data_IF_779061700123
#
_entry.id   IF_779061700123
#
_cell.length_a   1.000
_cell.length_b   1.000
_cell.length_c   1.000
_cell.angle_alpha   90.00
_cell.angle_beta   90.00
_cell.angle_gamma   90.00
#
_symmetry.space_group_name_H-M   'P 1'
#
loop_
_entity.id
_entity.type
_entity.pdbx_description
1 polymer ?
#
# COMPACT_ATOMS: atom_id res chain seq x y z
N UNK A 1 -6.16 -15.40 2.69
CA UNK A 1 -6.92 -15.18 4.24
C UNK A 1 -8.10 -14.41 4.15
N UNK A 2 -9.78 -14.72 4.21
CA UNK A 2 -10.27 -13.80 3.83
C UNK A 2 -10.79 -12.68 4.86
N UNK A 3 -10.46 -12.46 5.51
CA UNK A 3 -10.17 -11.29 6.68
C UNK A 3 -9.51 -9.99 6.14
N UNK A 4 -7.91 -10.72 5.39
CA UNK A 4 -7.51 -9.41 5.16
C UNK A 4 -8.25 -8.91 3.67
N UNK A 5 -8.77 -10.00 3.03
CA UNK A 5 -9.57 -9.20 1.82
C UNK A 5 -10.95 -8.59 2.17
N UNK A 6 -11.60 -8.78 3.16
CA UNK A 6 -13.00 -8.14 3.65
C UNK A 6 -11.98 -6.57 4.55
N UNK A 7 -11.17 -6.60 5.00
CA UNK A 7 -10.65 -5.18 5.52
C UNK A 7 -10.14 -4.47 4.59
N UNK A 8 -9.71 -4.99 2.96
CA UNK A 8 -9.08 -4.13 1.69
C UNK A 8 -10.61 -3.71 1.56
N UNK A 9 -11.53 -4.28 1.46
CA UNK A 9 -12.54 -3.97 0.94
C UNK A 9 -13.05 -2.78 1.37
N UNK A 10 -13.47 -3.03 2.85
CA UNK A 10 -14.43 -2.34 3.95
C UNK A 10 -13.68 -1.06 3.80
N UNK A 11 -12.10 -1.03 3.72
CA UNK A 11 -11.14 0.41 3.94
C UNK A 11 -11.55 0.83 2.39
N UNK A 12 -11.40 0.22 1.55
CA UNK A 12 -11.63 1.28 0.39
C UNK A 12 -12.71 1.52 -0.42
N UNK A 13 -14.26 0.81 0.25
CA UNK A 13 -15.35 1.22 0.37
C UNK A 13 -15.43 2.67 1.07
N UNK A 14 -14.64 3.11 2.37
CA UNK A 14 -15.23 4.19 2.35
C UNK A 14 -14.08 5.39 2.49
N UNK A 15 -13.10 5.08 2.22
CA UNK A 15 -12.36 5.87 1.14
C UNK A 15 -12.91 6.55 -0.12
N UNK A 16 -13.88 5.64 -0.91
CA UNK A 16 -14.56 5.97 -2.07
C UNK A 16 -15.68 7.07 -1.69
N UNK A 17 -16.16 6.32 -0.41
CA UNK A 17 -17.57 7.03 0.17
C UNK A 17 -16.85 8.52 0.57
N UNK A 18 -15.75 8.55 1.23
CA UNK A 18 -15.38 10.21 1.46
C UNK A 18 -14.84 11.00 0.55
N UNK A 19 -14.20 10.12 -0.93
CA UNK A 19 -14.11 11.03 -1.72
C UNK A 19 -15.45 11.40 -2.40
N UNK A 20 -16.41 11.03 -2.68
CA UNK A 20 -17.32 11.43 -3.11
C UNK A 20 -18.51 12.78 -2.10
N UNK A 21 -18.35 12.14 -0.89
CA UNK A 21 -19.20 13.50 0.06
C UNK A 21 -18.13 14.72 -0.18
N UNK A 22 -16.92 14.48 -0.03
CA UNK A 22 -16.13 15.32 -0.72
C UNK A 22 -16.06 16.65 -1.85
N UNK A 23 -16.74 15.44 -2.87
CA UNK A 23 -16.33 16.19 -4.27
C UNK A 23 -14.65 15.73 -4.93
N UNK A 24 -14.30 15.01 -4.54
CA UNK A 24 -13.09 14.72 -4.89
C UNK A 24 -13.21 13.18 -6.19
N UNK A 25 -12.28 13.47 -6.94
CA UNK A 25 -12.28 12.97 -8.15
C UNK A 25 -10.98 11.66 -8.70
N UNK A 26 -9.63 12.00 -8.16
CA UNK A 26 -9.16 11.00 -8.13
C UNK A 26 -8.34 10.96 -6.40
N UNK A 27 -7.77 9.48 -6.38
CA UNK A 27 -6.69 9.75 -5.22
C UNK A 27 -5.12 8.73 -6.13
N UNK A 28 -4.15 9.49 -5.47
CA UNK A 28 -3.08 8.45 -5.58
C UNK A 28 -2.02 8.75 -4.42
N UNK A 29 -1.46 7.46 -4.18
CA UNK A 29 -0.48 7.87 -3.22
C UNK A 29 0.58 8.22 -3.23
N UNK A 30 1.22 9.33 -2.74
CA UNK A 30 2.30 9.93 -3.06
C UNK A 30 3.95 9.14 -3.75
N UNK A 31 4.54 9.83 -4.14
CA UNK A 31 5.89 8.43 -4.32
C UNK A 31 6.57 8.23 -2.67
N UNK A 32 6.36 9.30 -2.16
CA UNK A 32 7.26 9.55 -0.89
C UNK A 32 6.90 8.84 -0.14
N UNK A 33 4.98 8.16 0.20
CA UNK A 33 4.46 8.00 0.75
C UNK A 33 5.16 6.10 0.33
N UNK A 34 4.77 5.85 -0.64
CA UNK A 34 4.87 4.82 -1.68
C UNK A 34 6.39 4.09 -1.57
N UNK A 35 7.14 4.98 -1.32
CA UNK A 35 8.53 4.42 -1.15
C UNK A 35 8.92 3.84 0.43
N UNK A 36 8.06 5.10 1.15
CA UNK A 36 8.34 4.70 2.78
C UNK A 36 8.15 3.51 3.17
N UNK A 37 6.16 3.43 2.63
CA UNK A 37 6.07 1.53 2.55
C UNK A 37 6.89 0.85 2.16
N UNK A 38 7.29 0.91 1.27
CA UNK A 38 7.65 -0.34 0.73
C UNK A 38 9.50 -0.40 1.34
N UNK A 39 9.98 0.44 2.06
CA UNK A 39 10.97 0.33 3.12
C UNK A 39 10.73 -0.22 4.62
N UNK A 40 9.73 0.36 4.65
CA UNK A 40 9.17 -0.51 6.05
C UNK A 40 8.73 -2.28 5.72
N UNK A 41 8.05 -2.34 4.89
CA UNK A 41 7.77 -3.64 4.36
C UNK A 41 9.56 -4.46 4.00
N UNK A 42 10.59 -3.38 3.45
CA UNK A 42 11.33 -4.59 4.12
C UNK A 42 12.12 -4.59 4.63
N UNK A 43 12.18 -3.75 5.79
CA UNK A 43 12.64 -3.74 7.39
C UNK A 43 11.85 -4.71 7.92
N UNK A 44 10.99 -4.81 8.11
CA UNK A 44 10.46 -5.72 8.87
C UNK A 44 10.46 -7.29 8.40
N UNK A 45 10.63 -7.51 7.09
CA UNK A 45 11.13 -8.82 6.70
C UNK A 45 12.25 -9.03 6.84
N UNK A 46 13.38 -8.50 6.91
CA UNK A 46 14.51 -8.32 6.99
C UNK A 46 14.85 -8.71 8.04
N UNK A 47 14.36 -8.85 8.95
CA UNK A 47 13.89 -9.62 10.72
C UNK A 47 13.57 -10.60 10.80
N UNK A 48 13.39 -11.43 9.64
CA UNK A 48 12.71 -12.53 9.42
C UNK A 48 13.56 -14.06 8.89
N UNK A 49 13.58 -14.94 8.87
CA UNK A 49 13.84 -15.85 7.77
C UNK A 49 13.31 -15.94 6.44
N UNK A 50 11.97 -15.62 6.15
CA UNK A 50 11.75 -15.44 5.05
C UNK A 50 12.14 -14.62 3.73
N UNK A 51 13.57 -14.07 3.97
CA UNK A 51 14.12 -13.07 3.11
C UNK A 51 15.30 -14.63 2.10
N UNK A 52 15.76 -15.59 3.59
CA UNK A 52 16.28 -16.94 3.14
C UNK A 52 15.98 -17.52 2.14
N UNK A 53 15.61 -17.77 0.99
CA UNK A 53 14.03 -18.81 1.19
C UNK A 53 14.09 -18.20 -0.64
N UNK A 54 14.35 -19.13 -1.83
CA UNK A 54 13.96 -19.03 -3.19
C UNK A 54 12.25 -19.34 -3.00
N UNK A 55 11.90 -18.23 -2.76
CA UNK A 55 10.42 -18.80 -3.18
C UNK A 55 9.35 -17.53 -3.67
N UNK A 56 8.03 -17.74 -4.21
CA UNK A 56 7.32 -17.22 -5.04
C UNK A 56 6.94 -15.50 -4.46
N UNK A 57 7.29 -15.81 -2.97
CA UNK A 57 6.97 -14.80 -2.17
C UNK A 57 7.95 -13.34 -2.32
N UNK A 58 9.05 -14.15 -2.89
CA UNK A 58 10.45 -13.11 -3.49
C UNK A 58 10.71 -12.84 -4.75
N UNK A 59 9.58 -13.05 -5.72
CA UNK A 59 9.74 -13.08 -6.64
C UNK A 59 11.16 -14.16 -7.60
N UNK A 60 11.71 -15.09 -7.09
CA UNK A 60 12.63 -16.33 -7.17
C UNK A 60 11.92 -17.23 -8.01
N UNK A 61 11.02 -17.35 -8.39
CA UNK A 61 10.44 -18.37 -9.32
C UNK A 61 10.21 -17.86 -10.30
N UNK A 62 10.70 -16.73 -11.43
CA UNK A 62 10.11 -15.96 -12.43
C UNK A 62 11.88 -15.66 -12.60
N UNK A 63 11.96 -15.96 -14.09
CA UNK A 63 13.70 -15.12 -14.26
C UNK A 63 13.60 -13.85 -14.73
N UNK A 64 14.74 -13.07 -14.54
CA UNK A 64 14.18 -11.72 -14.66
C UNK A 64 13.53 -10.56 -14.13
N UNK A 65 12.51 -11.91 -13.15
CA UNK A 65 11.84 -11.04 -12.34
C UNK A 65 12.74 -10.32 -10.97
N UNK A 66 12.08 -8.84 -10.78
CA UNK A 66 12.70 -7.76 -9.36
C UNK A 66 12.44 -9.35 -7.73
N UNK A 67 13.80 -9.56 -6.99
CA UNK A 67 13.68 -10.24 -6.19
C UNK A 67 13.77 -9.11 -4.99
N UNK A 68 12.68 -9.13 -4.60
CA UNK A 68 11.94 -8.47 -3.38
C UNK A 68 10.41 -9.08 -2.72
N UNK A 69 10.33 -8.99 -1.51
CA UNK A 69 9.16 -9.71 -0.72
C UNK A 69 7.72 -8.93 -1.31
N UNK A 70 7.21 -9.72 -1.18
CA UNK A 70 6.11 -8.77 -1.89
C UNK A 70 4.81 -8.80 -0.99
N UNK A 71 4.60 -10.10 0.02
CA UNK A 71 3.33 -9.62 1.19
C UNK A 71 3.82 -8.55 2.02
N UNK A 72 3.10 -8.13 2.99
CA UNK A 72 3.36 -7.23 3.98
C UNK A 72 3.29 -8.37 5.45
N UNK A 73 4.37 -8.54 5.81
CA UNK A 73 4.76 -9.38 7.59
C UNK A 73 4.78 -8.54 8.31
N UNK A 74 4.22 -7.97 8.64
CA UNK A 74 4.09 -7.03 10.11
C UNK A 74 3.73 -8.01 11.42
N UNK A 75 4.95 -7.49 12.61
CA UNK A 75 5.33 -8.50 13.65
C UNK A 75 3.45 -8.96 14.26
N UNK A 76 2.85 -7.90 14.30
CA UNK A 76 1.34 -7.73 14.58
C UNK A 76 0.50 -8.35 13.69
N UNK A 77 0.40 -8.73 12.25
CA UNK A 77 0.06 -9.33 11.40
C UNK A 77 -0.95 -8.94 10.60
N UNK A 78 -2.30 -9.01 10.80
CA UNK A 78 -3.42 -8.62 10.14
C UNK A 78 -4.41 -7.52 11.07
N UNK A 79 -3.99 -7.32 12.45
CA UNK A 79 -4.03 -6.67 13.24
C UNK A 79 -3.60 -5.03 13.34
N UNK A 80 -2.32 -5.23 13.17
CA UNK A 80 -1.43 -3.79 13.35
C UNK A 80 -1.97 -3.42 11.88
N UNK A 81 -1.54 -4.47 10.59
CA UNK A 81 -2.27 -3.26 9.29
C UNK A 81 -3.64 -2.81 9.79
N UNK A 82 -4.16 -3.14 10.10
CA UNK A 82 -5.69 -2.66 10.01
C UNK A 82 -5.62 -1.55 10.83
N UNK A 83 -4.78 -1.33 11.86
CA UNK A 83 -4.84 -0.27 13.03
C UNK A 83 -3.84 0.62 11.44
N UNK A 84 -2.86 0.37 11.13
CA UNK A 84 -2.25 1.32 10.11
C UNK A 84 -3.37 2.12 9.11
N UNK A 85 -3.94 1.22 8.88
CA UNK A 85 -5.17 1.56 7.57
C UNK A 85 -5.65 2.44 8.08
N UNK A 86 -6.12 2.45 9.51
CA UNK A 86 -7.20 3.48 10.34
C UNK A 86 -6.80 4.66 10.66
N UNK A 87 -5.33 4.61 11.12
CA UNK A 87 -4.71 5.67 11.18
C UNK A 87 -4.37 6.61 10.45
N UNK A 88 -4.28 6.22 8.79
CA UNK A 88 -4.22 6.77 7.56
C UNK A 88 -5.52 7.41 7.26
N UNK A 89 -6.87 6.79 7.43
CA UNK A 89 -8.38 6.98 7.10
C UNK A 89 -8.18 8.42 8.20
N UNK A 90 -8.19 8.33 9.08
CA UNK A 90 -8.38 9.29 10.40
C UNK A 90 -7.92 10.37 10.67
N UNK A 91 -6.26 10.40 9.58
CA UNK A 91 -5.49 11.62 9.20
C UNK A 91 -6.04 11.99 7.76
N UNK A 92 -7.02 12.02 7.80
CA UNK A 92 -7.38 12.62 5.65
C UNK A 92 -6.89 11.90 4.65
N UNK A 93 -6.57 10.58 5.42
CA UNK A 93 -5.28 9.85 4.07
C UNK A 93 -4.58 10.35 3.96
N UNK A 94 -3.62 10.14 4.80
CA UNK A 94 -2.20 11.00 5.05
C UNK A 94 -1.40 9.58 4.32
N UNK A 95 -0.33 10.42 3.27
CA UNK A 95 0.21 10.22 2.40
C UNK A 95 -0.48 10.02 0.83
N UNK A 96 -1.63 10.22 1.11
CA UNK A 96 -2.24 10.47 -0.71
C UNK A 96 -2.70 11.61 -0.64
N UNK A 97 -2.28 12.05 -2.47
CA UNK A 97 -2.59 13.46 -2.76
C UNK A 97 -4.68 13.23 -3.78
N UNK A 98 -5.16 13.60 -2.95
CA UNK A 98 -6.30 13.98 -3.82
C UNK A 98 -6.50 15.52 -4.73
N UNK A 99 -7.16 14.91 -5.94
CA UNK A 99 -7.83 15.90 -6.83
C UNK A 99 -9.21 16.23 -6.80
N UNK A 100 -9.65 17.44 -7.57
CA UNK A 100 -11.16 17.49 -7.87
C UNK A 100 -11.43 17.84 -9.37
N UNK A 101 -12.38 17.79 -9.83
CA UNK A 101 -12.50 18.64 -11.50
C UNK A 101 -12.49 19.81 -11.09
N UNK A 102 -11.37 20.07 -11.99
CA UNK A 102 -10.49 21.49 -12.37
C UNK A 102 -9.04 21.59 -11.99
N UNK A 103 -8.70 20.42 -10.93
CA UNK A 103 -7.39 20.49 -10.99
C UNK A 103 -7.07 19.79 -11.88
N UNK A 104 -6.05 19.71 -13.11
CA UNK A 104 -5.52 19.23 -13.67
C UNK A 104 -4.61 17.44 -12.81
N UNK A 105 -4.61 16.36 -13.73
CA UNK A 105 -4.12 15.23 -13.45
C UNK A 105 -2.89 15.61 -14.31
N UNK A 106 -1.75 15.39 -13.24
CA UNK A 106 -0.34 15.39 -13.67
C UNK A 106 -0.17 13.95 -13.32
N UNK A 107 -0.50 12.89 -14.12
CA UNK A 107 0.76 11.48 -14.15
C UNK A 107 2.06 11.82 -13.84
N UNK A 108 2.05 11.18 -12.76
CA UNK A 108 3.56 10.56 -12.34
C UNK A 108 3.92 9.24 -13.02
N UNK A 109 4.97 9.73 -13.39
CA UNK A 109 5.42 8.65 -14.72
C UNK A 109 5.94 7.07 -13.56
N UNK A 110 5.26 6.23 -13.77
CA UNK A 110 5.92 5.37 -13.50
C UNK A 110 7.23 4.57 -13.61
N UNK A 111 8.40 4.99 -12.09
CA UNK A 111 9.52 4.74 -12.47
C UNK A 111 10.19 3.17 -12.82
N UNK A 112 10.17 2.79 -13.93
CA UNK A 112 10.83 1.54 -15.30
C UNK A 112 11.87 1.39 -13.66
N UNK A 113 11.33 0.47 -13.23
CA UNK A 113 12.74 -0.63 -12.24
C UNK A 113 12.89 -1.53 -12.92
#
# INVERSE_FOLDING_TARGET
MPVSIEQHVEWITECIAHMRRNKLTTIEATPEAQDAWGAHVAEVVNATLMTSANSWYMGANIDGKAHRFLPYLGPEGVGGYRRKCAEVAEKDYEGFAFSSHGQGWTAHPIAAE
#
